data_IF_527095182423
#
_entry.id   IF_527095182423
#
_cell.length_a   1.000
_cell.length_b   1.000
_cell.length_c   1.000
_cell.angle_alpha   90.00
_cell.angle_beta   90.00
_cell.angle_gamma   90.00
#
_symmetry.space_group_name_H-M   'P 1'
#
loop_
_entity.id
_entity.type
_entity.pdbx_description
1 polymer ?
#
# COMPACT_ATOMS: atom_id res chain seq x y z
N UNK A 1 -5.16 20.23 18.12
CA UNK A 1 -6.40 19.62 17.45
C UNK A 1 -6.08 18.10 17.88
N UNK A 2 -6.81 17.60 18.34
CA UNK A 2 -6.87 15.96 18.41
C UNK A 2 -7.59 15.68 17.40
N UNK A 3 -6.90 15.22 16.36
CA UNK A 3 -7.83 14.47 15.43
C UNK A 3 -7.69 13.08 15.28
N UNK A 4 -7.57 11.77 15.97
CA UNK A 4 -7.62 10.90 16.52
C UNK A 4 -8.04 10.74 17.84
N UNK A 5 -9.44 9.74 18.26
CA UNK A 5 -9.38 9.97 19.78
C UNK A 5 -9.19 8.84 20.40
N UNK A 6 -8.62 7.91 20.45
CA UNK A 6 -8.05 6.54 21.21
C UNK A 6 -8.68 5.80 20.21
N UNK A 7 -8.04 5.26 19.39
CA UNK A 7 -8.07 4.31 18.38
C UNK A 7 -7.66 3.19 19.34
N UNK A 8 -8.30 1.74 19.09
CA UNK A 8 -7.95 0.30 19.15
C UNK A 8 -8.20 -0.32 18.21
N UNK A 9 -6.54 -0.70 17.91
CA UNK A 9 -6.86 -1.35 15.90
C UNK A 9 -6.01 -2.61 16.46
N UNK A 10 -6.58 -3.55 16.10
CA UNK A 10 -5.44 -5.38 15.51
C UNK A 10 -6.19 -5.56 13.98
N UNK A 11 -4.71 -5.16 13.47
CA UNK A 11 -4.43 -5.98 12.29
C UNK A 11 -3.62 -7.17 12.26
N UNK A 12 -4.12 -8.41 11.78
CA UNK A 12 -3.03 -9.54 11.61
C UNK A 12 -2.71 -9.58 10.86
N UNK A 13 -1.12 -10.66 10.26
CA UNK A 13 -0.56 -10.98 9.09
C UNK A 13 -1.18 -11.57 8.31
N UNK A 14 -1.28 -11.47 7.23
CA UNK A 14 -1.88 -11.82 5.89
C UNK A 14 -3.07 -11.06 5.89
N UNK A 15 -4.21 -10.46 6.97
CA UNK A 15 -5.35 -9.61 6.52
C UNK A 15 -4.92 -8.37 5.72
N UNK A 16 -6.14 -8.48 4.85
CA UNK A 16 -6.58 -7.07 3.73
C UNK A 16 -7.25 -6.81 4.14
N UNK A 17 -6.96 -5.23 4.62
CA UNK A 17 -8.28 -4.64 5.46
C UNK A 17 -8.47 -3.24 4.65
N UNK A 18 -9.84 -2.23 4.58
CA UNK A 18 -9.87 -1.15 4.16
C UNK A 18 -10.27 -0.07 5.60
N UNK A 19 -9.59 0.75 5.62
CA UNK A 19 -10.29 2.24 6.38
C UNK A 19 -10.87 2.72 5.60
N UNK A 20 -12.03 2.92 5.89
CA UNK A 20 -13.37 3.84 5.59
C UNK A 20 -13.49 5.20 6.29
N UNK A 21 -14.16 6.23 5.69
CA UNK A 21 -14.89 7.34 6.47
C UNK A 21 -14.70 8.29 5.75
N UNK A 22 -15.37 9.42 5.66
CA UNK A 22 -15.76 10.89 5.55
C UNK A 22 -14.38 11.78 5.26
N UNK A 23 -13.68 12.18 4.65
CA UNK A 23 -12.74 14.05 4.23
C UNK A 23 -13.26 14.30 5.95
N UNK A 24 -11.58 13.97 5.84
CA UNK A 24 -11.37 14.80 7.49
C UNK A 24 -11.47 13.92 8.88
N UNK A 25 -11.89 12.73 8.73
CA UNK A 25 -12.45 12.08 9.75
C UNK A 25 -11.31 11.06 10.60
N UNK A 26 -9.90 11.98 9.88
CA UNK A 26 -8.71 11.06 10.79
C UNK A 26 -7.64 9.57 9.81
N UNK A 27 -8.40 9.65 8.95
CA UNK A 27 -7.51 7.85 7.77
C UNK A 27 -6.61 8.22 7.55
N UNK A 28 -6.20 9.83 7.12
CA UNK A 28 -4.78 9.70 6.54
C UNK A 28 -3.80 9.81 7.67
N UNK A 29 -4.36 10.61 9.10
CA UNK A 29 -3.28 10.91 10.21
C UNK A 29 -3.09 9.75 11.26
N UNK A 30 -4.04 8.51 11.16
CA UNK A 30 -4.18 6.97 10.95
C UNK A 30 -3.06 6.32 10.83
N UNK A 31 -3.39 6.21 9.03
CA UNK A 31 -2.50 5.86 7.73
C UNK A 31 -1.32 6.44 8.08
N UNK A 32 -0.81 7.89 8.40
CA UNK A 32 0.89 8.03 8.78
C UNK A 32 1.28 7.85 9.62
N UNK A 33 0.40 7.76 11.47
CA UNK A 33 1.16 7.11 12.40
C UNK A 33 1.41 5.24 11.48
N UNK A 34 0.00 4.65 10.99
CA UNK A 34 0.90 3.25 10.94
C UNK A 34 2.28 3.20 10.11
N UNK A 35 2.06 4.14 9.33
CA UNK A 35 3.94 4.30 8.09
C UNK A 35 4.69 4.71 9.11
N UNK A 36 4.79 5.46 10.18
CA UNK A 36 5.91 5.66 10.85
C UNK A 36 6.24 6.76 10.39
N UNK A 37 5.34 7.89 9.60
CA UNK A 37 5.27 8.98 8.83
C UNK A 37 5.52 10.27 9.64
N UNK A 38 4.79 9.67 11.02
CA UNK A 38 3.72 10.74 11.73
C UNK A 38 3.94 10.40 13.18
N UNK A 39 3.94 11.26 14.22
CA UNK A 39 4.32 10.14 16.06
C UNK A 39 2.67 10.31 16.28
N UNK A 40 2.43 9.85 17.51
CA UNK A 40 1.48 9.77 18.57
C UNK A 40 1.20 10.53 19.73
N UNK A 41 0.43 10.97 20.38
CA UNK A 41 0.22 11.53 21.36
C UNK A 41 0.60 10.76 22.50
N UNK A 42 -0.01 10.00 22.51
CA UNK A 42 -0.30 8.53 23.72
C UNK A 42 -0.41 7.73 23.35
N UNK A 43 -0.49 6.16 23.87
CA UNK A 43 -0.84 4.62 23.43
C UNK A 43 0.24 3.91 23.40
N UNK A 44 -0.16 2.52 22.59
CA UNK A 44 1.03 1.99 22.19
C UNK A 44 0.57 1.68 20.61
N UNK A 45 2.07 1.56 20.08
CA UNK A 45 1.62 1.27 18.04
C UNK A 45 3.08 -0.05 18.35
N UNK A 46 2.61 -1.13 18.02
CA UNK A 46 3.44 -2.16 17.63
C UNK A 46 3.26 -2.69 16.17
N UNK A 47 4.35 -2.58 15.39
CA UNK A 47 4.53 -3.63 14.45
C UNK A 47 5.42 -4.58 14.04
N UNK A 48 4.43 -6.14 13.34
CA UNK A 48 5.47 -7.11 13.57
C UNK A 48 6.29 -7.39 14.66
N UNK A 49 5.38 -7.12 16.39
CA UNK A 49 6.55 -7.51 17.43
C UNK A 49 7.28 -6.18 17.51
N UNK A 50 7.61 -5.29 16.68
CA UNK A 50 8.02 -4.23 17.28
C UNK A 50 7.64 -2.98 17.38
N UNK A 51 8.19 -2.48 19.18
CA UNK A 51 7.16 -1.28 19.51
C UNK A 51 7.99 0.36 18.61
N UNK A 52 6.72 0.66 18.38
CA UNK A 52 6.86 1.99 17.41
C UNK A 52 6.36 3.09 18.17
N UNK A 53 7.86 3.42 19.23
CA UNK A 53 7.48 4.93 20.24
C UNK A 53 8.75 5.79 20.20
N UNK A 54 8.49 7.31 19.76
CA UNK A 54 9.54 8.09 19.90
C UNK A 54 10.75 7.80 19.34
N UNK A 55 10.95 7.51 18.07
CA UNK A 55 11.71 7.20 17.33
C UNK A 55 12.71 8.13 16.59
N UNK A 56 13.69 7.84 16.55
CA UNK A 56 14.79 9.10 15.72
C UNK A 56 14.42 8.60 14.77
N UNK A 57 14.70 10.33 13.64
CA UNK A 57 14.14 10.39 12.01
C UNK A 57 15.52 9.10 11.52
N UNK A 58 16.17 8.58 11.86
CA UNK A 58 17.42 7.81 11.68
C UNK A 58 16.45 6.59 11.35
N UNK A 59 16.16 6.19 12.77
CA UNK A 59 15.26 4.64 13.12
C UNK A 59 13.87 4.95 12.49
N UNK A 60 13.33 5.90 12.43
CA UNK A 60 11.75 5.62 11.83
C UNK A 60 12.23 5.48 10.49
N UNK A 61 13.13 5.96 9.78
CA UNK A 61 13.39 6.02 8.34
C UNK A 61 13.91 4.53 8.08
N UNK A 62 14.90 4.16 8.74
CA UNK A 62 14.97 2.42 9.18
C UNK A 62 13.74 1.17 8.50
N UNK A 63 12.93 1.50 9.79
CA UNK A 63 12.01 0.86 9.38
C UNK A 63 10.94 1.29 8.36
N UNK A 64 10.69 2.38 8.15
CA UNK A 64 9.93 2.29 6.96
C UNK A 64 10.31 1.41 5.92
N UNK A 65 11.42 1.66 5.30
CA UNK A 65 12.14 1.11 4.71
C UNK A 65 12.05 -0.12 4.45
N UNK A 66 12.14 -0.84 5.52
CA UNK A 66 12.15 -2.00 6.24
C UNK A 66 10.93 -3.03 5.83
N UNK A 67 10.20 -2.59 6.44
CA UNK A 67 8.83 -2.91 6.59
C UNK A 67 7.39 -2.41 6.71
N UNK A 68 7.45 -1.45 5.36
CA UNK A 68 6.60 -0.73 5.28
C UNK A 68 6.66 -0.43 3.52
N UNK A 69 5.09 -0.98 2.66
CA UNK A 69 5.34 -0.62 1.23
C UNK A 69 4.17 0.37 1.53
N UNK A 70 4.55 1.74 0.78
CA UNK A 70 3.48 2.63 0.63
C UNK A 70 3.10 2.71 -0.97
N UNK A 71 1.63 2.72 -0.71
CA UNK A 71 1.32 2.96 -2.33
C UNK A 71 0.67 4.44 -2.23
N UNK A 72 0.61 5.18 -3.00
CA UNK A 72 -0.11 6.54 -3.29
C UNK A 72 -1.20 6.81 -4.17
N UNK A 73 -2.25 7.21 -3.78
CA UNK A 73 -3.09 8.16 -5.49
C UNK A 73 -2.44 8.46 -6.36
N UNK A 74 -1.04 9.74 -5.92
CA UNK A 74 -0.70 10.49 -6.99
C UNK A 74 0.44 9.56 -7.52
N UNK A 75 0.82 8.05 -6.99
CA UNK A 75 1.87 7.22 -7.10
C UNK A 75 3.29 7.76 -6.73
N UNK A 76 3.58 9.36 -6.48
CA UNK A 76 4.95 9.69 -5.80
C UNK A 76 6.02 8.84 -6.35
N UNK A 77 5.84 9.07 -7.93
CA UNK A 77 7.15 8.58 -8.35
C UNK A 77 7.96 9.77 -8.83
N UNK A 78 9.52 9.55 -8.80
CA UNK A 78 10.24 10.46 -8.67
C UNK A 78 10.44 10.56 -10.49
N UNK A 79 10.05 11.84 -10.86
CA UNK A 79 9.75 12.59 -12.23
C UNK A 79 10.80 12.36 -13.69
N UNK A 80 12.30 12.50 -12.73
CA UNK A 80 13.53 13.01 -13.23
C UNK A 80 14.17 11.07 -13.23
N UNK A 81 13.50 9.86 -12.84
CA UNK A 81 14.21 8.79 -12.76
C UNK A 81 13.03 8.17 -13.24
N UNK A 82 14.03 7.32 -14.32
CA UNK A 82 13.20 5.81 -15.06
C UNK A 82 12.03 4.53 -14.19
N UNK A 83 11.37 4.10 -14.41
CA UNK A 83 10.37 3.28 -13.92
C UNK A 83 11.74 2.64 -12.73
N UNK A 84 12.24 2.00 -13.58
CA UNK A 84 13.86 0.79 -12.69
C UNK A 84 14.33 1.50 -12.34
N UNK A 85 14.44 2.45 -12.35
CA UNK A 85 15.44 3.43 -11.34
C UNK A 85 14.29 3.64 -10.15
N UNK A 86 12.79 4.22 -10.09
CA UNK A 86 11.90 3.88 -9.25
C UNK A 86 12.14 3.09 -8.34
N UNK A 87 11.77 1.95 -8.56
CA UNK A 87 11.91 0.79 -7.86
C UNK A 87 12.88 0.57 -7.34
N UNK A 88 14.34 0.60 -7.79
CA UNK A 88 15.21 0.64 -6.85
C UNK A 88 15.50 1.36 -6.07
N UNK A 89 15.13 2.10 -5.74
CA UNK A 89 15.05 3.37 -4.77
C UNK A 89 15.32 2.97 -3.47
N UNK A 90 14.40 2.29 -2.81
CA UNK A 90 14.34 1.60 -1.27
C UNK A 90 15.78 1.21 -1.51
N UNK A 91 16.30 -0.15 -2.21
CA UNK A 91 17.05 -0.85 -2.08
C UNK A 91 18.18 0.00 -2.14
N UNK A 92 18.76 0.92 -2.51
CA UNK A 92 19.68 1.78 -2.77
C UNK A 92 19.55 2.48 -1.31
N UNK A 93 19.06 2.98 -1.08
CA UNK A 93 19.05 3.19 0.94
C UNK A 93 19.12 1.96 1.65
N UNK A 94 19.17 0.95 1.45
CA UNK A 94 19.57 -0.15 2.13
C UNK A 94 20.94 -0.46 1.49
N UNK A 95 21.89 0.02 1.05
CA UNK A 95 23.03 -0.74 0.60
C UNK A 95 23.02 -1.21 -0.49
N UNK A 96 22.03 -1.60 -0.89
CA UNK A 96 22.08 -2.89 -2.18
C UNK A 96 23.11 -2.44 -3.29
N UNK A 97 24.07 -3.14 -3.61
CA UNK A 97 25.03 -2.64 -4.99
C UNK A 97 23.93 -3.10 -5.87
N UNK A 98 24.53 -1.95 -7.13
CA UNK A 98 24.06 -1.27 -8.19
C UNK A 98 23.20 -2.27 -9.00
N UNK A 99 24.34 -3.42 -9.45
CA UNK A 99 23.70 -4.67 -10.12
C UNK A 99 22.62 -5.33 -9.45
N UNK A 100 23.06 -5.80 -8.41
CA UNK A 100 21.83 -6.54 -7.74
C UNK A 100 20.47 -6.00 -7.58
N UNK A 101 20.70 -4.33 -6.87
CA UNK A 101 19.13 -4.23 -7.05
C UNK A 101 18.51 -3.64 -8.10
N UNK A 102 19.43 -3.53 -9.12
CA UNK A 102 18.52 -3.07 -10.70
C UNK A 102 18.14 -4.82 -11.15
N UNK A 103 18.85 -6.12 -10.79
CA UNK A 103 18.19 -7.33 -11.43
C UNK A 103 17.18 -7.30 -10.30
N UNK A 104 17.06 -6.68 -9.38
CA UNK A 104 15.83 -7.42 -8.62
C UNK A 104 14.63 -6.41 -8.94
N UNK A 105 15.06 -5.39 -9.22
CA UNK A 105 14.14 -3.92 -9.83
C UNK A 105 13.48 -4.47 -11.39
N UNK A 106 14.25 -4.94 -12.18
CA UNK A 106 13.38 -5.66 -13.11
C UNK A 106 13.17 -6.54 -13.29
N UNK A 107 13.21 -7.99 -11.96
CA UNK A 107 11.68 -9.32 -11.99
C UNK A 107 11.01 -8.61 -11.55
N UNK A 108 10.79 -7.53 -10.30
CA UNK A 108 9.40 -6.92 -10.13
C UNK A 108 8.81 -6.33 -11.35
N UNK A 109 9.32 -5.45 -11.95
CA UNK A 109 8.51 -5.16 -13.20
C UNK A 109 8.52 -6.30 -13.99
N UNK A 110 8.92 -6.94 -14.41
CA UNK A 110 8.46 -7.88 -15.36
C UNK A 110 7.23 -8.70 -14.76
N UNK A 111 7.39 -9.28 -13.16
CA UNK A 111 6.22 -9.90 -12.69
C UNK A 111 5.10 -9.34 -12.77
N UNK A 112 4.75 -7.53 -13.07
CA UNK A 112 4.26 -6.72 -13.21
C UNK A 112 3.65 -6.63 -14.53
N UNK A 113 4.40 -7.24 -15.77
CA UNK A 113 3.76 -6.83 -16.90
C UNK A 113 4.28 -5.28 -17.34
N UNK A 114 5.62 -4.92 -16.71
CA UNK A 114 6.26 -3.65 -17.11
C UNK A 114 7.63 -3.51 -17.55
N UNK A 115 8.47 -4.81 -18.08
CA UNK A 115 9.89 -4.74 -18.30
C UNK A 115 10.07 -4.58 -19.67
N UNK A 116 9.33 -3.88 -20.38
CA UNK A 116 9.21 -3.08 -21.64
C UNK A 116 9.19 -1.72 -21.21
N UNK A 117 9.09 -1.59 -19.91
CA UNK A 117 8.58 -0.06 -19.70
C UNK A 117 10.06 0.35 -18.83
N UNK A 118 10.88 -0.33 -18.53
CA UNK A 118 12.04 -0.11 -17.42
C UNK A 118 12.50 0.97 -17.57
N UNK A 119 12.81 1.16 -18.86
CA UNK A 119 13.45 2.72 -19.33
C UNK A 119 12.36 3.84 -19.35
N UNK A 120 11.15 3.50 -19.17
CA UNK A 120 10.16 4.95 -19.56
C UNK A 120 10.41 6.11 -18.12
N UNK A 121 9.96 7.05 -18.55
CA UNK A 121 9.84 7.85 -17.21
C UNK A 121 8.72 8.34 -16.91
N UNK A 122 8.15 8.68 -15.57
CA UNK A 122 6.61 8.96 -14.99
C UNK A 122 5.73 9.59 -16.09
N UNK A 123 6.22 10.37 -16.95
CA UNK A 123 5.32 11.33 -17.78
C UNK A 123 5.29 10.54 -19.35
N UNK A 124 5.82 9.31 -19.32
CA UNK A 124 5.64 8.84 -20.67
C UNK A 124 4.81 7.38 -20.54
N UNK A 125 4.39 7.17 -18.97
CA UNK A 125 3.62 6.35 -18.79
C UNK A 125 2.07 6.81 -18.32
N UNK A 126 1.42 5.52 -18.95
CA UNK A 126 -0.60 5.60 -18.12
C UNK A 126 -0.41 5.99 -16.72
N UNK A 127 -1.26 6.21 -16.22
CA UNK A 127 -1.99 6.02 -14.73
C UNK A 127 -1.30 4.69 -14.09
N UNK A 128 -1.91 3.49 -15.14
CA UNK A 128 -2.14 1.90 -14.27
C UNK A 128 -0.84 1.92 -14.37
N UNK A 129 0.17 1.88 -15.61
CA UNK A 129 1.32 1.55 -15.62
C UNK A 129 2.05 2.37 -14.42
N UNK A 130 2.03 3.81 -14.38
CA UNK A 130 2.51 4.24 -12.67
C UNK A 130 2.17 4.07 -11.36
N UNK A 131 1.14 3.17 -11.33
CA UNK A 131 0.39 2.79 -10.19
C UNK A 131 1.40 1.05 -10.19
N UNK A 132 1.41 0.10 -10.76
CA UNK A 132 2.11 -0.60 -10.78
C UNK A 132 3.80 -0.58 -10.83
N UNK A 133 4.06 0.44 -11.08
CA UNK A 133 5.83 1.01 -10.69
C UNK A 133 5.53 0.74 -9.43
N UNK A 134 4.64 1.77 -9.07
CA UNK A 134 4.87 2.48 -7.46
C UNK A 134 3.81 0.74 -6.57
N UNK A 135 3.68 0.52 -6.94
CA UNK A 135 3.58 -1.05 -6.23
C UNK A 135 4.87 -2.17 -6.62
N UNK A 136 5.41 -2.29 -7.51
CA UNK A 136 6.55 -2.89 -7.57
C UNK A 136 8.15 -2.29 -6.30
N UNK A 137 7.51 -0.65 -6.58
CA UNK A 137 8.78 0.00 -5.63
C UNK A 137 8.22 -0.05 -4.21
N UNK A 138 6.94 -0.57 -4.05
CA UNK A 138 6.48 -0.91 -2.26
C UNK A 138 6.98 -1.84 -1.69
N UNK A 139 6.94 -3.03 -2.72
CA UNK A 139 7.39 -4.59 -2.61
C UNK A 139 8.67 -5.15 -2.78
N UNK A 140 9.49 -4.41 -3.23
CA UNK A 140 10.97 -4.81 -3.63
C UNK A 140 11.57 -5.24 -2.68
N UNK A 141 11.15 -4.27 -1.37
CA UNK A 141 12.05 -4.53 0.17
C UNK A 141 11.49 -5.60 0.74
N UNK A 142 10.82 -5.94 0.21
CA UNK A 142 9.78 -7.83 0.90
C UNK A 142 9.29 -7.08 2.01
N UNK A 143 8.24 -6.01 2.45
CA UNK A 143 8.12 -5.27 3.55
C UNK A 143 6.92 -6.03 4.53
N UNK A 144 6.50 -5.91 5.83
CA UNK A 144 5.91 -6.53 5.96
C UNK A 144 4.07 -6.08 5.96
N UNK A 145 4.01 -5.16 5.91
CA UNK A 145 3.04 -4.58 5.10
C UNK A 145 2.52 -3.60 4.41
N UNK A 146 1.95 -3.78 3.55
CA UNK A 146 1.61 -2.34 2.45
C UNK A 146 0.36 -1.69 2.95
N UNK A 147 1.01 -0.20 3.27
CA UNK A 147 -0.24 1.27 3.66
C UNK A 147 -0.92 1.56 1.68
N UNK A 148 -1.97 1.27 1.58
CA UNK A 148 -2.10 1.93 0.64
C UNK A 148 -3.46 3.18 0.05
N UNK A 149 -3.02 4.37 0.12
CA UNK A 149 -3.52 5.48 0.33
C UNK A 149 -4.44 5.70 -1.11
N UNK A 150 -5.56 6.06 -1.08
CA UNK A 150 -6.57 5.72 -2.07
C UNK A 150 -5.87 5.57 -3.34
N UNK A 151 -5.61 3.80 -3.56
CA UNK A 151 -4.65 3.27 -4.98
C UNK A 151 -5.15 3.32 -6.35
N UNK A 152 -6.52 3.41 -6.19
CA UNK A 152 -7.35 3.85 -7.37
C UNK A 152 -7.62 4.92 -7.65
N UNK A 153 -8.18 6.16 -6.85
CA UNK A 153 -8.44 7.43 -7.21
C UNK A 153 -8.06 8.07 -8.11
N UNK A 154 -6.70 8.43 -8.81
CA UNK A 154 -6.19 8.70 -9.75
C UNK A 154 -6.43 7.97 -11.07
N UNK A 155 -7.11 6.71 -10.99
CA UNK A 155 -7.28 5.97 -12.42
C UNK A 155 -8.90 5.51 -12.97
N UNK A 156 -8.74 5.55 -14.57
CA UNK A 156 -9.92 4.95 -14.87
C UNK A 156 -10.60 3.90 -14.38
N UNK A 157 -12.11 3.34 -14.45
CA UNK A 157 -12.63 2.32 -13.92
C UNK A 157 -11.69 0.73 -14.43
N UNK A 158 -11.52 0.42 -15.01
CA UNK A 158 -10.92 -0.56 -15.74
C UNK A 158 -9.49 -1.16 -14.65
N UNK A 159 -8.92 0.39 -14.72
CA UNK A 159 -7.40 0.12 -14.58
C UNK A 159 -7.78 -0.19 -12.55
N UNK A 160 -8.65 0.70 -12.14
CA UNK A 160 -8.92 0.40 -10.52
C UNK A 160 -9.15 -1.08 -10.71
N UNK A 161 -10.13 -1.85 -11.37
CA UNK A 161 -10.44 -3.11 -11.47
C UNK A 161 -8.82 -3.93 -11.43
N UNK A 162 -7.99 -3.68 -12.03
CA UNK A 162 -6.83 -4.39 -12.20
C UNK A 162 -5.99 -4.48 -11.27
N UNK A 163 -5.99 -3.25 -10.75
CA UNK A 163 -5.07 -2.94 -9.63
C UNK A 163 -5.76 -3.79 -8.33
N UNK A 164 -6.27 -3.36 -7.95
CA UNK A 164 -7.26 -4.00 -6.95
C UNK A 164 -7.03 -5.84 -7.09
N UNK A 165 -7.10 -6.10 -8.24
CA UNK A 165 -7.29 -8.04 -8.17
C UNK A 165 -5.82 -8.11 -8.12
N UNK A 166 -4.80 -7.29 -8.41
CA UNK A 166 -3.30 -6.85 -8.20
C UNK A 166 -3.01 -7.16 -6.77
N UNK A 167 -3.50 -6.82 -5.82
CA UNK A 167 -3.41 -6.41 -4.40
C UNK A 167 -4.00 -7.89 -3.77
N UNK A 168 -5.24 -8.18 -3.97
CA UNK A 168 -5.95 -9.35 -3.67
C UNK A 168 -4.69 -10.38 -4.39
N UNK A 169 -4.23 -10.45 -5.17
CA UNK A 169 -3.12 -11.41 -5.52
C UNK A 169 -2.41 -11.32 -4.95
N UNK A 170 -1.85 -10.87 -3.86
CA UNK A 170 -0.64 -10.21 -3.49
C UNK A 170 -0.68 -10.68 -1.97
N UNK A 171 -2.38 -10.50 -1.47
CA UNK A 171 -2.23 -11.16 -0.23
C UNK A 171 -2.48 -12.41 -0.43
N UNK A 172 -3.57 -13.12 -1.08
CA UNK A 172 -3.85 -14.62 -1.49
C UNK A 172 -2.59 -15.44 -1.75
N UNK A 173 -1.70 -14.78 -2.04
CA UNK A 173 -0.61 -15.78 -2.66
C UNK A 173 0.66 -15.72 -1.94
N UNK A 174 0.73 -14.55 -1.26
CA UNK A 174 2.22 -14.22 -0.96
C UNK A 174 1.65 -13.79 0.59
N UNK A 175 0.53 -13.51 1.18
CA UNK A 175 0.13 -13.68 2.44
C UNK A 175 0.63 -12.38 3.12
N UNK A 176 0.14 -11.32 2.12
CA UNK A 176 0.97 -10.02 2.33
C UNK A 176 -0.26 -9.11 3.31
N UNK A 177 -0.02 -8.33 4.20
CA UNK A 177 -0.46 -7.81 5.44
C UNK A 177 -1.20 -6.49 4.24
N UNK A 178 -2.10 -5.97 3.88
CA UNK A 178 -2.45 -4.61 2.99
C UNK A 178 -3.81 -3.94 3.60
N UNK A 179 -3.43 -2.51 4.37
CA UNK A 179 -4.33 -1.63 4.55
C UNK A 179 -4.34 -0.82 2.89
N UNK A 180 -5.87 -0.46 3.08
CA UNK A 180 -6.44 0.30 1.76
C UNK A 180 -7.13 1.47 2.66
N UNK A 181 -6.74 2.53 2.66
CA UNK A 181 -7.11 4.00 2.89
C UNK A 181 -8.25 4.32 2.01
N UNK A 182 -9.32 4.32 1.72
CA UNK A 182 -10.37 4.70 0.63
C UNK A 182 -11.59 4.90 1.87
N UNK A 183 -12.19 5.98 0.65
CA UNK A 183 -14.14 6.45 0.83
C UNK A 183 -14.63 5.78 -0.66
N UNK A 184 -13.85 4.81 -0.98
CA UNK A 184 -14.91 4.59 -2.04
C UNK A 184 -15.45 3.18 -1.57
N UNK A 185 -16.55 2.65 -1.57
CA UNK A 185 -17.57 1.45 -1.18
C UNK A 185 -16.93 0.28 -1.72
N UNK A 186 -17.03 0.32 -3.29
CA UNK A 186 -16.71 -0.81 -4.38
C UNK A 186 -14.91 -1.39 -3.96
N UNK A 187 -14.40 -0.08 -3.64
CA UNK A 187 -12.87 -0.75 -3.15
C UNK A 187 -12.59 -1.22 -1.91
N UNK A 188 -13.45 -0.45 -0.88
CA UNK A 188 -13.38 -1.27 0.63
C UNK A 188 -14.01 -2.88 0.50
N UNK A 189 -15.30 -2.67 0.12
CA UNK A 189 -15.90 -4.21 -0.43
C UNK A 189 -15.22 -5.70 -1.16
N UNK A 190 -14.08 -5.03 -1.23
CA UNK A 190 -12.76 -5.52 -1.93
C UNK A 190 -12.07 -6.27 -0.72
N UNK A 191 -12.04 -5.80 0.58
CA UNK A 191 -10.97 -6.26 1.51
C UNK A 191 -11.79 -7.07 2.64
N UNK A 192 -11.42 -7.91 2.73
CA UNK A 192 -11.55 -9.32 3.48
C UNK A 192 -12.07 -8.11 5.21
N UNK A 193 -11.87 -7.13 5.73
CA UNK A 193 -12.20 -6.63 6.68
C UNK A 193 -12.44 -4.52 6.58
N UNK A 194 -13.95 -4.39 6.72
CA UNK A 194 -13.60 -3.14 6.70
C UNK A 194 -13.73 -2.11 7.95
N UNK A 195 -13.08 -0.97 8.37
CA UNK A 195 -13.06 -0.55 9.63
C UNK A 195 -13.41 1.15 9.09
N UNK A 196 -14.50 1.35 9.80
CA UNK A 196 -14.79 2.41 9.80
C UNK A 196 -14.72 3.52 10.89
N UNK A 197 -13.99 4.69 9.74
CA UNK A 197 -13.68 6.04 11.00
C UNK A 197 -14.96 7.32 10.83
N UNK A 198 -15.04 7.62 11.98
CA UNK A 198 -16.17 8.90 11.88
C UNK A 198 -15.32 9.82 13.16
N UNK A 199 -15.22 11.16 12.87
CA UNK A 199 -14.31 12.19 13.90
C UNK A 199 -13.29 11.26 14.88
N UNK A 200 -12.76 10.88 14.26
CA UNK A 200 -11.49 10.38 14.79
C UNK A 200 -11.88 8.65 15.91
N UNK A 201 -12.75 8.49 15.38
CA UNK A 201 -12.93 7.40 16.44
C UNK A 201 -12.92 6.16 15.94
N UNK A 202 -13.29 4.92 15.93
CA UNK A 202 -13.84 3.72 14.88
C UNK A 202 -15.17 3.56 15.52
N UNK A 203 -15.76 3.59 14.34
CA UNK A 203 -17.43 3.49 14.77
C UNK A 203 -17.72 1.83 14.59
N UNK A 204 -17.41 1.19 13.32
CA UNK A 204 -17.95 0.19 13.70
C UNK A 204 -16.72 -0.56 12.56
N UNK A 205 -16.50 -2.33 12.62
CA UNK A 205 -16.10 -2.82 12.45
C UNK A 205 -17.06 -4.25 11.26
N UNK A 206 -16.55 -4.25 9.81
CA UNK A 206 -17.83 -5.28 9.23
C UNK A 206 -16.42 -6.37 8.88
N UNK A 207 -16.55 -7.29 8.89
CA UNK A 207 -15.64 -8.49 8.68
C UNK A 207 -16.87 -8.83 7.10
N UNK A 208 -16.13 -9.05 6.28
CA UNK A 208 -16.53 -9.30 5.00
C UNK A 208 -16.00 -11.04 4.41
N UNK A 209 -17.49 -12.22 4.69
CA UNK A 209 -17.33 -13.29 4.47
C UNK A 209 -16.82 -13.96 3.29
N UNK A 210 -17.61 -13.59 2.66
CA UNK A 210 -17.93 -13.15 0.86
C UNK A 210 -16.68 -13.06 0.25
N UNK A 211 -15.64 -13.01 0.31
CA UNK A 211 -14.24 -13.06 -0.68
C UNK A 211 -14.15 -13.39 -1.59
N UNK A 212 -14.56 -14.87 -1.55
CA UNK A 212 -14.76 -15.75 -2.73
C UNK A 212 -15.54 -15.38 -4.01
N UNK A 213 -16.40 -14.72 -3.94
CA UNK A 213 -17.46 -14.10 -4.45
C UNK A 213 -17.10 -12.40 -5.78
N UNK A 214 -16.51 -12.55 -6.75
CA UNK A 214 -15.69 -11.35 -7.27
C UNK A 214 -17.58 -10.89 -7.91
N UNK A 215 -17.53 -9.58 -7.29
CA UNK A 215 -18.42 -9.05 -7.90
C UNK A 215 -18.56 -8.70 -9.52
N UNK A 216 -17.51 -8.97 -10.03
CA UNK A 216 -17.28 -8.94 -11.99
C UNK A 216 -16.91 -10.28 -12.00
N UNK A 217 -18.57 -10.92 -12.01
CA UNK A 217 -18.18 -12.13 -12.63
C UNK A 217 -17.20 -12.59 -14.11
N UNK A 218 -16.54 -12.89 -13.72
CA UNK A 218 -15.03 -13.12 -15.24
C UNK A 218 -14.72 -14.65 -14.61
N UNK A 219 -15.81 -15.72 -14.80
CA UNK A 219 -15.23 -16.47 -15.17
C UNK A 219 -14.42 -16.90 -16.31
N UNK A 220 -13.44 -17.27 -16.39
CA UNK A 220 -12.78 -17.52 -17.83
C UNK A 220 -12.70 -17.00 -18.69
N UNK A 221 -11.22 -17.02 -18.38
CA UNK A 221 -9.65 -16.96 -19.66
C UNK A 221 -8.05 -17.38 -18.69
N UNK A 222 -8.47 -18.55 -18.75
CA UNK A 222 -6.96 -19.57 -18.81
C UNK A 222 -7.67 -20.27 -19.87
N UNK A 223 -6.69 -20.20 -21.07
CA UNK A 223 -5.98 -21.27 -21.59
C UNK A 223 -4.80 -20.62 -22.43
#
# INVERSE_FOLDING_TARGET
MHVLKGINLDIEEGEFVSIMGQSGSGKSTLLNILGILDNYDSGEYTLAGTRIWNLSESKAAYYRNRMIGFIFQSFNLIGFKNAVENVELPLYYQGVGRRERHRMAMEYLDRLGLAQWAEHYPNEMSGGQKQRVAIARALITKPKIILADEPTGALDSKTSVEVMQLLKELNREQGMTIVVVTHESGVANETNKIIRIQDGIIGNIEINEDHNASPFGINGYMK
#
